data_IF_424305309702
#
_entry.id   IF_424305309702
#
_cell.length_a   1.000
_cell.length_b   1.000
_cell.length_c   1.000
_cell.angle_alpha   90.00
_cell.angle_beta   90.00
_cell.angle_gamma   90.00
#
_symmetry.space_group_name_H-M   'P 1'
#
loop_
_entity.id
_entity.type
_entity.pdbx_description
1 polymer ?
#
# COMPACT_ATOMS: atom_id res chain seq x y z
N UNK A 1 1.35 4.66 -9.38
CA UNK A 1 2.53 5.59 -9.20
C UNK A 1 2.91 5.22 -7.82
N UNK A 2 4.65 5.04 -7.72
CA UNK A 2 4.95 5.22 -6.26
C UNK A 2 5.57 6.80 -6.00
N UNK A 3 5.01 7.06 -4.79
CA UNK A 3 5.41 8.04 -4.05
C UNK A 3 6.02 8.03 -3.14
N UNK A 4 7.47 8.75 -3.11
CA UNK A 4 7.82 8.73 -1.92
C UNK A 4 8.64 9.97 -1.08
N UNK A 5 8.50 10.16 -0.19
CA UNK A 5 8.69 11.74 0.57
C UNK A 5 9.54 11.16 1.69
N UNK A 6 11.12 11.88 1.36
CA UNK A 6 12.34 11.65 2.55
C UNK A 6 13.28 12.96 2.22
N UNK A 7 13.91 12.60 3.15
CA UNK A 7 14.97 13.72 3.10
C UNK A 7 16.01 13.76 1.92
N UNK A 8 15.88 14.60 0.90
CA UNK A 8 17.41 15.02 -0.06
C UNK A 8 16.74 14.56 -1.27
N UNK A 9 15.81 15.37 -2.13
CA UNK A 9 16.63 16.29 -3.63
C UNK A 9 16.36 17.33 -3.54
N UNK A 10 16.96 18.54 -3.77
CA UNK A 10 16.93 19.43 -4.25
C UNK A 10 16.65 19.68 -5.66
N UNK A 11 15.82 20.36 -6.16
CA UNK A 11 15.23 21.06 -7.51
C UNK A 11 14.81 19.72 -8.47
N UNK A 12 13.56 19.19 -8.18
CA UNK A 12 12.58 18.88 -9.25
C UNK A 12 10.98 19.06 -9.38
N UNK A 13 10.38 19.58 -10.08
CA UNK A 13 9.10 19.95 -9.84
C UNK A 13 8.26 19.40 -9.62
N UNK A 14 7.59 20.07 -8.22
CA UNK A 14 6.73 19.18 -7.02
C UNK A 14 5.50 18.98 -7.56
N UNK A 15 5.92 17.87 -8.89
CA UNK A 15 4.34 17.29 -8.88
C UNK A 15 4.11 16.54 -8.33
N UNK A 16 2.47 16.84 -8.14
CA UNK A 16 1.46 16.88 -7.36
C UNK A 16 1.44 15.14 -6.20
N UNK A 17 2.38 15.59 -4.70
CA UNK A 17 3.00 14.63 -4.15
C UNK A 17 1.28 13.86 -3.37
N UNK A 18 0.76 13.84 -3.76
CA UNK A 18 -0.47 13.24 -2.87
C UNK A 18 -1.48 12.39 -3.69
N UNK A 19 -2.33 11.78 -2.98
CA UNK A 19 -3.24 10.37 -4.11
C UNK A 19 -4.34 11.45 -4.97
N UNK A 20 -4.56 10.42 -6.07
CA UNK A 20 -5.66 11.10 -6.70
C UNK A 20 -6.51 11.54 -5.72
N UNK A 21 -7.58 12.68 -6.35
CA UNK A 21 -9.15 13.12 -5.58
C UNK A 21 -9.77 12.01 -5.40
N UNK A 22 -10.21 11.05 -6.20
CA UNK A 22 -11.20 10.29 -5.78
C UNK A 22 -10.57 9.17 -4.74
N UNK A 23 -9.42 9.35 -4.55
CA UNK A 23 -8.71 8.26 -3.05
C UNK A 23 -8.90 9.27 -2.02
N UNK A 24 -8.23 10.60 -2.14
CA UNK A 24 -8.48 11.65 -1.04
C UNK A 24 -9.65 11.90 -0.38
N UNK A 25 -10.60 11.84 -1.28
CA UNK A 25 -11.91 12.17 -0.66
C UNK A 25 -13.30 10.92 -0.22
N UNK A 26 -12.53 9.71 -0.46
CA UNK A 26 -13.13 8.29 -0.15
C UNK A 26 -13.40 8.64 1.29
N UNK A 27 -14.96 8.30 1.70
CA UNK A 27 -15.14 8.24 3.12
C UNK A 27 -15.60 6.17 3.19
N UNK A 28 -14.69 5.80 4.29
CA UNK A 28 -13.56 6.66 5.20
C UNK A 28 -12.23 6.28 4.50
N UNK A 29 -11.32 7.74 4.54
CA UNK A 29 -10.08 7.50 3.58
C UNK A 29 -9.26 6.57 4.34
N UNK A 30 -9.22 5.67 5.39
CA UNK A 30 -8.55 4.53 5.95
C UNK A 30 -9.23 3.59 6.56
N UNK A 31 -9.61 2.85 6.89
CA UNK A 31 -10.44 2.24 7.62
C UNK A 31 -9.49 0.72 8.31
N UNK A 32 -8.76 0.49 8.24
CA UNK A 32 -7.74 -0.82 8.20
C UNK A 32 -6.02 -0.32 8.55
N UNK A 33 -5.67 -0.39 9.15
CA UNK A 33 -3.86 -0.78 9.90
C UNK A 33 -3.38 -1.68 10.24
N UNK A 34 -2.44 -1.90 9.45
CA UNK A 34 -1.26 -3.10 9.73
C UNK A 34 0.04 -2.43 10.79
N UNK A 35 0.23 -2.88 11.55
CA UNK A 35 1.82 -2.07 12.38
C UNK A 35 3.32 -3.48 12.71
N UNK A 36 4.26 -3.46 11.22
CA UNK A 36 5.06 -4.58 11.32
C UNK A 36 6.05 -3.94 11.70
N UNK A 37 6.65 -4.90 12.87
CA UNK A 37 8.39 -5.10 13.11
C UNK A 37 9.11 -6.14 13.12
N UNK A 38 10.37 -5.03 12.55
CA UNK A 38 11.33 -5.89 12.20
C UNK A 38 12.56 -5.57 12.77
N UNK A 39 13.41 -6.72 13.19
CA UNK A 39 15.03 -6.78 13.93
C UNK A 39 15.52 -6.54 12.45
N UNK A 40 17.00 -5.79 13.02
CA UNK A 40 17.96 -6.18 11.81
C UNK A 40 17.84 -7.55 10.89
N UNK A 41 18.22 -7.76 9.98
CA UNK A 41 18.10 -8.87 9.51
C UNK A 41 16.96 -9.31 8.76
N UNK A 42 15.71 -8.79 9.46
CA UNK A 42 14.31 -9.37 9.30
C UNK A 42 14.00 -8.54 8.23
N UNK A 43 12.51 -9.16 7.21
CA UNK A 43 12.20 -8.46 6.37
C UNK A 43 11.11 -8.86 5.60
N UNK A 44 10.69 -8.58 4.47
CA UNK A 44 8.89 -9.11 4.12
C UNK A 44 9.35 -9.60 2.64
N UNK A 45 9.04 -10.78 2.21
CA UNK A 45 9.35 -11.23 0.71
C UNK A 45 8.42 -10.49 0.09
N UNK A 46 8.96 -10.63 -1.89
CA UNK A 46 8.16 -9.87 -2.88
C UNK A 46 6.93 -9.84 -2.67
N UNK A 47 5.76 -9.06 -2.69
CA UNK A 47 4.86 -9.55 -2.64
C UNK A 47 3.82 -8.16 -3.15
N UNK A 48 2.84 -8.31 -3.49
CA UNK A 48 1.46 -7.53 -4.12
C UNK A 48 0.62 -7.42 -3.07
N UNK A 49 -0.14 -6.13 -1.85
CA UNK A 49 -1.20 -6.53 -1.34
C UNK A 49 -2.17 -7.34 -1.74
N UNK A 50 -3.01 -7.66 -0.86
CA UNK A 50 -3.82 -8.94 -1.28
C UNK A 50 -5.06 -7.94 -1.59
N UNK A 51 -5.86 -8.19 -2.86
CA UNK A 51 -6.73 -7.47 -3.95
C UNK A 51 -8.21 -7.32 -2.87
N UNK A 52 -8.08 -8.06 -1.85
CA UNK A 52 -9.54 -7.39 -0.99
C UNK A 52 -9.43 -6.10 -0.31
N UNK A 53 -7.85 -5.26 -0.29
CA UNK A 53 -7.80 -3.74 -0.10
C UNK A 53 -8.50 -3.36 -1.30
N UNK A 54 -8.77 -2.05 -1.25
CA UNK A 54 -9.26 -0.73 -2.19
C UNK A 54 -7.50 -0.32 -3.08
N UNK A 55 -7.71 0.21 -3.49
CA UNK A 55 -7.08 1.25 -4.15
C UNK A 55 -6.39 2.49 -3.17
N UNK A 56 -5.18 2.60 -3.43
CA UNK A 56 -4.22 3.94 -2.51
C UNK A 56 -3.78 2.99 -1.12
N UNK A 57 -2.86 2.42 -0.73
CA UNK A 57 -2.29 2.22 0.33
C UNK A 57 -1.31 3.34 0.84
N UNK A 58 -1.09 3.37 1.79
CA UNK A 58 -0.10 4.79 2.40
C UNK A 58 1.13 3.80 3.53
N UNK A 59 2.03 3.94 3.30
CA UNK A 59 3.34 3.25 4.51
C UNK A 59 3.98 4.02 4.84
N UNK A 60 3.89 4.42 6.41
CA UNK A 60 4.61 5.26 7.44
C UNK A 60 5.60 4.61 8.09
N UNK A 61 7.23 4.69 7.52
CA UNK A 61 7.99 4.54 8.22
C UNK A 61 8.64 5.00 9.54
N UNK A 62 8.98 4.04 10.92
CA UNK A 62 9.22 4.54 12.05
C UNK A 62 10.70 4.08 12.47
N UNK A 63 11.42 4.20 13.35
CA UNK A 63 12.33 4.10 13.90
C UNK A 63 13.79 4.38 13.37
N UNK A 64 14.12 3.04 12.12
CA UNK A 64 14.82 2.81 11.63
C UNK A 64 14.84 3.04 10.04
N UNK A 65 15.78 2.94 9.35
CA UNK A 65 16.08 3.59 7.93
C UNK A 65 15.71 1.77 7.32
N UNK A 66 15.61 1.62 6.20
CA UNK A 66 15.78 0.12 5.16
C UNK A 66 15.59 1.08 3.56
N UNK A 67 15.98 -0.34 3.11
CA UNK A 67 15.83 -0.18 1.54
C UNK A 67 14.25 -1.20 1.14
N UNK A 68 13.36 -0.76 0.81
CA UNK A 68 12.19 -1.42 0.42
C UNK A 68 12.45 -1.23 -1.28
N UNK A 69 12.45 -2.58 -2.23
CA UNK A 69 12.45 -2.81 -3.51
C UNK A 69 10.66 -2.94 -4.04
N UNK A 70 11.03 -2.75 -5.20
CA UNK A 70 9.86 -2.57 -6.03
C UNK A 70 10.10 -3.21 -7.74
N UNK A 71 9.34 -3.82 -7.76
CA UNK A 71 9.46 -4.70 -8.93
C UNK A 71 8.26 -5.55 -9.01
N UNK A 72 7.88 -4.72 -11.03
CA UNK A 72 6.83 -5.06 -11.47
C UNK A 72 6.85 -6.76 -11.99
N UNK A 73 5.17 -6.99 -11.54
CA UNK A 73 4.50 -8.77 -12.06
C UNK A 73 5.33 -9.10 -13.12
N UNK A 74 5.12 -8.48 -14.34
CA UNK A 74 5.44 -9.29 -15.22
C UNK A 74 7.09 -9.07 -15.63
N UNK A 75 7.94 -8.78 -14.91
CA UNK A 75 9.65 -8.97 -14.82
C UNK A 75 9.57 -10.51 -14.81
N UNK A 76 8.66 -11.38 -14.23
CA UNK A 76 9.09 -12.00 -13.74
C UNK A 76 8.53 -13.91 -15.46
N UNK A 77 7.87 -13.25 -15.71
CA UNK A 77 7.41 -14.22 -17.15
C UNK A 77 8.31 -14.28 -17.86
N UNK A 78 9.32 -13.55 -18.07
CA UNK A 78 10.57 -14.04 -18.95
C UNK A 78 11.70 -14.86 -18.39
N UNK A 79 11.30 -15.24 -17.07
CA UNK A 79 12.19 -16.84 -16.18
C UNK A 79 13.90 -15.91 -15.96
N UNK A 80 14.39 -14.79 -16.37
CA UNK A 80 15.13 -13.79 -16.34
C UNK A 80 14.58 -13.13 -15.24
N UNK A 81 15.50 -13.41 -14.10
CA UNK A 81 15.38 -12.39 -12.62
C UNK A 81 16.55 -10.96 -13.78
N UNK A 82 15.98 -10.44 -14.26
CA UNK A 82 16.62 -8.50 -14.62
C UNK A 82 16.80 -8.03 -13.91
N UNK A 83 17.97 -7.86 -13.32
CA UNK A 83 18.80 -7.08 -12.70
C UNK A 83 18.35 -5.84 -12.46
N UNK A 84 18.07 -5.08 -14.04
CA UNK A 84 17.64 -3.80 -14.26
C UNK A 84 15.91 -3.41 -13.70
N UNK A 85 15.63 -4.59 -13.58
CA UNK A 85 14.12 -3.69 -13.25
C UNK A 85 13.81 -3.73 -11.25
N UNK A 86 14.29 -3.95 -10.82
CA UNK A 86 13.99 -3.73 -9.38
C UNK A 86 14.54 -2.03 -8.98
N UNK A 87 13.43 -1.26 -8.39
CA UNK A 87 13.41 0.16 -8.32
C UNK A 87 13.70 0.34 -6.37
N UNK A 88 14.80 0.40 -6.03
CA UNK A 88 15.52 0.52 -4.34
C UNK A 88 14.52 1.95 -4.43
N UNK A 89 14.31 2.10 -3.13
CA UNK A 89 13.56 2.96 -2.18
C UNK A 89 14.35 3.16 -1.02
N UNK A 90 14.75 3.95 -0.40
CA UNK A 90 15.32 4.23 0.30
C UNK A 90 14.26 5.08 1.78
N UNK A 91 14.11 4.39 2.84
CA UNK A 91 12.69 4.39 3.53
C UNK A 91 13.07 4.96 4.92
N UNK A 92 13.78 6.39 5.20
CA UNK A 92 13.65 7.16 6.67
C UNK A 92 12.98 7.25 7.49
N UNK A 93 13.21 7.60 8.93
CA UNK A 93 11.88 7.59 10.03
C UNK A 93 11.43 8.40 9.10
N UNK A 94 10.11 8.73 9.58
CA UNK A 94 8.99 9.80 9.18
C UNK A 94 9.31 9.86 7.68
N UNK A 95 9.48 8.71 6.98
CA UNK A 95 9.09 8.89 5.62
C UNK A 95 8.00 7.99 5.03
N UNK A 96 7.04 8.35 4.32
CA UNK A 96 5.45 8.21 3.61
C UNK A 96 5.88 7.48 1.92
N UNK A 97 5.34 6.20 2.19
CA UNK A 97 5.07 5.66 0.80
C UNK A 97 3.53 5.79 0.64
N UNK A 98 3.43 6.19 -0.90
CA UNK A 98 2.27 6.12 -1.39
C UNK A 98 2.17 5.38 -2.49
N UNK A 99 0.99 4.04 -2.78
CA UNK A 99 0.86 3.31 -3.47
C UNK A 99 -0.22 3.21 -3.99
N UNK A 100 -0.71 4.01 -5.32
CA UNK A 100 -2.04 3.81 -5.92
C UNK A 100 -1.81 3.48 -7.86
N UNK A 101 -2.85 3.11 -8.47
CA UNK A 101 -3.27 2.63 -9.31
C UNK A 101 -2.24 1.46 -10.03
N UNK A 102 -1.35 1.11 -10.98
CA UNK A 102 -0.63 0.40 -11.31
C UNK A 102 0.23 -0.20 -10.01
N UNK A 103 0.86 0.83 -9.28
CA UNK A 103 1.94 0.13 -8.51
C UNK A 103 1.62 -0.30 -7.49
N UNK A 104 0.15 -0.30 -6.81
CA UNK A 104 -0.99 -1.09 -5.80
C UNK A 104 -1.00 -2.60 -6.72
N UNK A 105 -1.16 -2.27 -7.66
CA UNK A 105 -1.52 -3.40 -8.29
C UNK A 105 -0.67 -4.52 -8.78
N UNK A 106 0.32 -4.21 -9.47
CA UNK A 106 1.21 -4.51 -10.73
C UNK A 106 2.58 -4.42 -9.87
N UNK A 107 2.90 -4.01 -9.46
CA UNK A 107 4.54 -4.01 -8.66
C UNK A 107 3.93 -4.68 -7.34
N UNK A 108 5.37 -5.72 -7.21
CA UNK A 108 5.40 -6.37 -5.78
C UNK A 108 6.42 -5.57 -4.88
N UNK A 109 6.55 -5.30 -3.79
CA UNK A 109 7.18 -4.53 -2.96
C UNK A 109 8.22 -5.85 -1.98
N UNK A 110 9.21 -5.53 -1.28
CA UNK A 110 10.08 -5.93 -0.65
C UNK A 110 10.73 -5.48 0.32
N UNK A 111 11.10 -5.82 1.50
CA UNK A 111 12.65 -5.78 2.17
C UNK A 111 13.29 -7.15 2.19
N UNK A 112 14.76 -6.73 1.93
CA UNK A 112 15.40 -7.95 1.68
C UNK A 112 15.43 -8.34 3.48
N UNK A 113 15.05 -9.73 3.24
CA UNK A 113 15.47 -11.08 4.25
C UNK A 113 16.66 -11.51 4.77
N UNK A 114 17.54 -11.33 3.70
CA UNK A 114 19.17 -12.38 3.65
C UNK A 114 19.54 -11.55 4.63
N UNK A 115 20.80 -12.37 5.71
CA UNK A 115 21.10 -12.41 6.74
C UNK A 115 22.28 -10.94 6.04
N UNK A 116 22.51 -9.95 6.93
CA UNK A 116 23.82 -9.02 6.52
C UNK A 116 23.23 -7.64 6.57
N UNK A 117 24.11 -6.81 5.93
CA UNK A 117 23.65 -5.74 5.52
C UNK A 117 22.90 -5.12 4.35
N UNK A 118 21.86 -3.73 4.59
CA UNK A 118 20.96 -3.46 3.61
C UNK A 118 22.36 -2.39 3.17
N UNK A 119 22.28 -2.02 1.83
CA UNK A 119 23.42 -1.12 1.13
C UNK A 119 22.15 0.39 0.51
N UNK A 120 22.95 1.25 0.57
CA UNK A 120 22.08 2.33 -0.08
C UNK A 120 23.21 3.37 -0.97
N UNK A 121 23.53 3.33 -1.90
CA UNK A 121 24.04 4.13 -2.81
C UNK A 121 25.67 3.84 -2.23
N UNK A 122 26.08 2.62 -2.62
CA UNK A 122 27.65 2.09 -1.65
C UNK A 122 27.91 2.11 -0.27
N UNK A 123 26.75 2.84 0.47
CA UNK A 123 27.06 2.91 1.54
C UNK A 123 26.03 1.80 2.71
N UNK A 124 26.48 0.66 3.76
CA UNK A 124 26.09 0.46 4.91
C UNK A 124 24.78 0.99 5.42
N UNK A 125 23.85 1.03 5.25
CA UNK A 125 22.87 0.97 6.35
C UNK A 125 23.08 0.51 7.93
N UNK A 126 22.82 1.39 8.55
CA UNK A 126 22.70 1.04 10.17
C UNK A 126 21.94 0.35 10.92
N UNK A 127 21.29 -0.60 10.46
CA UNK A 127 19.85 -1.35 10.74
C UNK A 127 19.99 -1.26 12.36
N UNK A 128 18.67 -0.74 12.99
CA UNK A 128 17.79 -1.15 13.77
C UNK A 128 16.57 -1.49 13.58
N UNK A 129 15.84 -1.97 14.87
CA UNK A 129 14.46 -2.19 14.90
C UNK A 129 13.98 -0.86 13.98
N UNK A 130 13.04 -1.52 13.25
CA UNK A 130 12.33 -0.84 12.19
C UNK A 130 11.10 -1.01 12.35
N UNK A 131 10.20 -0.12 12.90
CA UNK A 131 8.44 -0.33 12.93
C UNK A 131 7.85 0.77 11.34
N UNK A 132 6.83 -0.08 10.98
CA UNK A 132 6.10 0.29 9.73
C UNK A 132 4.35 0.21 9.66
N UNK A 133 3.64 1.41 10.03
CA UNK A 133 2.29 1.56 9.81
C UNK A 133 1.80 1.33 8.29
N UNK A 134 0.91 0.68 8.10
CA UNK A 134 0.34 0.05 6.64
C UNK A 134 -0.93 0.52 6.63
N UNK A 135 -1.29 1.71 5.90
CA UNK A 135 -2.87 1.99 6.14
C UNK A 135 -3.57 1.67 4.81
N UNK A 136 -4.63 1.23 5.13
CA UNK A 136 -5.18 0.70 3.77
C UNK A 136 -6.91 0.83 3.87
N UNK A 137 -7.72 0.51 2.67
CA UNK A 137 -9.17 0.79 3.08
C UNK A 137 -9.62 -0.62 2.60
N UNK A 138 -10.53 -1.31 3.21
CA UNK A 138 -11.51 -2.91 2.78
C UNK A 138 -12.80 -1.64 1.70
N UNK A 139 -13.24 -2.81 0.53
CA UNK A 139 -14.13 -2.29 0.29
C UNK A 139 -15.25 -2.49 1.11
N UNK A 140 -16.14 -1.24 1.52
CA UNK A 140 -17.12 -1.24 2.62
C UNK A 140 -18.60 -1.53 1.62
N UNK A 141 -18.84 -2.72 1.99
CA UNK A 141 -20.52 -3.34 0.91
C UNK A 141 -21.37 -2.35 1.09
N UNK A 142 -21.21 -0.82 2.06
CA UNK A 142 -22.63 -0.36 2.44
C UNK A 142 -22.89 0.76 1.03
N UNK A 143 -22.06 0.89 0.17
CA UNK A 143 -22.48 1.38 -1.05
C UNK A 143 -23.56 1.06 -1.62
N UNK A 144 -24.18 0.29 -1.72
CA UNK A 144 -25.59 -0.06 -1.78
C UNK A 144 -26.64 0.15 -0.78
N UNK A 145 -26.73 0.61 0.36
CA UNK A 145 -27.67 0.98 1.76
C UNK A 145 -27.79 2.37 1.16
N UNK A 146 -26.98 3.28 0.58
CA UNK A 146 -27.28 4.62 0.59
C UNK A 146 -27.89 4.76 -0.60
N UNK A 147 -27.77 3.81 -2.22
CA UNK A 147 -28.48 3.63 -2.88
C UNK A 147 -30.02 3.65 -2.70
N UNK A 148 -30.21 2.57 -2.12
CA UNK A 148 -31.60 2.32 -1.50
C UNK A 148 -32.29 2.74 -0.90
N UNK A 149 -32.13 3.73 0.24
CA UNK A 149 -32.68 4.74 0.59
C UNK A 149 -32.55 6.09 -0.14
N UNK A 150 -32.20 6.27 -1.52
CA UNK A 150 -32.45 7.55 -2.61
C UNK A 150 -33.07 6.82 -3.34
N UNK A 151 -33.21 5.36 -3.74
CA UNK A 151 -34.73 4.84 -4.45
C UNK A 151 -36.10 4.86 -4.36
N UNK A 152 -35.94 4.72 -2.70
CA UNK A 152 -37.19 4.31 -2.36
C UNK A 152 -38.01 2.99 -2.44
N UNK A 153 -37.37 2.50 -2.53
CA UNK A 153 -37.49 0.88 -2.56
C UNK A 153 -38.07 0.11 -1.39
N UNK A 154 -38.46 0.93 -0.58
CA UNK A 154 -39.16 0.25 0.64
C UNK A 154 -40.39 -0.38 0.57
N UNK A 155 -40.81 -1.14 -0.31
CA UNK A 155 -42.27 -1.97 -0.14
C UNK A 155 -42.23 -3.26 -0.73
N UNK A 156 -41.37 -4.24 -0.54
CA UNK A 156 -41.51 -5.98 -1.15
C UNK A 156 -41.24 -6.67 0.38
N UNK A 157 -41.26 -6.11 1.70
CA UNK A 157 -41.40 -6.97 2.76
C UNK A 157 -42.53 -7.21 3.36
N UNK A 158 -43.69 -6.67 3.14
CA UNK A 158 -45.12 -7.12 4.15
C UNK A 158 -45.99 -7.97 3.22
N UNK A 159 -45.98 -8.90 2.49
CA UNK A 159 -46.34 -9.74 1.52
C UNK A 159 -46.35 -11.57 2.26
N UNK A 160 -45.71 -11.71 3.04
CA UNK A 160 -45.30 -12.88 3.65
C UNK A 160 -46.39 -13.16 4.85
N UNK A 161 -47.44 -13.06 5.17
CA UNK A 161 -48.35 -12.99 6.95
C UNK A 161 -49.31 -12.59 6.56
N UNK A 162 -50.17 -13.31 5.29
CA UNK A 162 -51.23 -13.84 5.26
C UNK A 162 -51.91 -14.68 4.21
N UNK A 163 -51.55 -16.11 4.39
CA UNK A 163 -52.10 -17.25 3.68
C UNK A 163 -52.28 -18.42 4.91
N UNK A 164 -52.22 -18.95 6.07
CA UNK A 164 -52.61 -20.76 6.15
C UNK A 164 -53.66 -20.05 7.29
N UNK A 165 -55.44 -20.78 6.82
CA UNK A 165 -56.13 -20.94 8.32
C UNK A 165 -55.91 -22.63 7.63
#
# INVERSE_FOLDING_TARGET
MILWMGEETSNEVAEDCSFPAALLWREPFFNQLIVNVYQPGEGICAHVDLMRFEDGIAVVSLESSCVMHFTRVDSDMDGHEQEGKKIPVYLTPGSLVLMWGEARYLWKHEINRKPGFQVWRGEEIQQRQRTSVTLRSFAILNKLRRLDSSLGLNSLQDAALCSTS
#
